data_IF_097620293389
#
_entry.id   IF_097620293389
#
_cell.length_a   1.000
_cell.length_b   1.000
_cell.length_c   1.000
_cell.angle_alpha   90.00
_cell.angle_beta   90.00
_cell.angle_gamma   90.00
#
_symmetry.space_group_name_H-M   'P 1'
#
loop_
_entity.id
_entity.type
_entity.pdbx_description
1 polymer ?
#
# COMPACT_ATOMS: atom_id res chain seq x y z
N UNK A 1 -21.76 -2.43 4.02
CA UNK A 1 -20.16 -2.86 4.15
C UNK A 1 -19.80 -2.98 5.55
N UNK A 2 -18.65 -3.65 5.75
CA UNK A 2 -18.02 -4.33 6.37
C UNK A 2 -17.20 -3.06 7.39
N UNK A 3 -16.92 -1.81 7.08
CA UNK A 3 -16.39 -0.38 7.88
C UNK A 3 -15.10 -0.35 7.38
N UNK A 4 -14.47 -0.84 6.09
CA UNK A 4 -13.44 -0.89 5.69
C UNK A 4 -12.99 0.68 5.12
N UNK A 5 -11.79 1.02 5.39
CA UNK A 5 -11.45 2.01 4.88
C UNK A 5 -10.84 1.79 3.22
N UNK A 6 -11.57 2.43 2.14
CA UNK A 6 -11.55 2.21 0.86
C UNK A 6 -10.97 3.83 0.44
N UNK A 7 -9.80 3.92 0.21
CA UNK A 7 -8.90 5.20 -0.56
C UNK A 7 -8.48 4.90 -1.95
N UNK A 8 -7.88 5.97 -2.31
CA UNK A 8 -7.38 6.13 -3.99
C UNK A 8 -5.51 5.34 -3.90
N UNK A 9 -5.99 4.80 -5.20
CA UNK A 9 -4.28 4.13 -5.68
C UNK A 9 -3.98 4.11 -7.23
N UNK A 10 -4.13 5.63 -7.83
CA UNK A 10 -4.09 5.13 -9.41
C UNK A 10 -5.43 5.16 -9.69
N UNK A 11 -5.64 5.42 -11.20
CA UNK A 11 -7.12 4.75 -12.29
C UNK A 11 -5.55 3.52 -13.08
N UNK A 12 -4.46 4.32 -13.29
CA UNK A 12 -3.69 3.47 -14.23
C UNK A 12 -2.69 3.02 -13.72
N UNK A 13 -2.38 3.50 -12.83
CA UNK A 13 -1.26 2.57 -11.63
C UNK A 13 0.19 3.33 -12.11
N UNK A 14 -0.21 4.63 -12.75
CA UNK A 14 1.24 5.26 -13.11
C UNK A 14 2.19 5.74 -12.01
N UNK A 15 3.58 5.28 -12.59
CA UNK A 15 5.03 5.74 -12.16
C UNK A 15 5.21 7.35 -11.92
N UNK A 16 5.24 7.95 -11.04
CA UNK A 16 5.17 9.48 -10.49
C UNK A 16 7.31 9.94 -10.45
N UNK A 17 7.90 9.23 -10.00
CA UNK A 17 9.15 9.34 -9.93
C UNK A 17 10.18 8.18 -10.67
N UNK A 18 10.70 8.24 -11.42
CA UNK A 18 12.11 7.46 -12.01
C UNK A 18 12.65 6.72 -10.47
N UNK A 19 13.28 5.55 -10.69
CA UNK A 19 14.23 4.89 -9.79
C UNK A 19 15.19 5.29 -9.69
N UNK A 20 16.11 5.50 -10.65
CA UNK A 20 17.11 6.16 -10.68
C UNK A 20 17.61 7.86 -10.36
N UNK A 21 16.27 8.42 -10.62
CA UNK A 21 16.34 10.15 -10.39
C UNK A 21 15.41 10.27 -9.68
N UNK A 22 14.60 10.12 -8.26
CA UNK A 22 13.76 9.96 -7.45
C UNK A 22 13.39 11.55 -7.61
N UNK A 23 14.16 12.49 -7.48
CA UNK A 23 13.75 13.71 -7.31
C UNK A 23 12.93 14.54 -8.56
N UNK A 24 13.26 13.64 -9.77
CA UNK A 24 12.05 14.17 -11.20
C UNK A 24 11.16 13.17 -10.88
N UNK A 25 9.99 14.54 -11.61
CA UNK A 25 8.59 14.10 -12.41
C UNK A 25 8.59 13.12 -13.35
N UNK A 26 8.22 11.85 -13.15
CA UNK A 26 8.00 11.41 -14.93
C UNK A 26 6.55 11.60 -15.42
N UNK A 27 5.96 12.27 -14.95
CA UNK A 27 4.64 12.28 -15.45
C UNK A 27 3.78 13.92 -15.50
N UNK A 28 3.69 14.26 -16.27
CA UNK A 28 3.13 15.70 -16.14
C UNK A 28 2.28 15.71 -15.22
N UNK A 29 2.02 17.39 -14.80
CA UNK A 29 1.08 17.82 -13.50
C UNK A 29 -0.74 17.25 -13.91
N UNK A 30 -0.64 17.78 -14.59
CA UNK A 30 -2.33 17.57 -15.68
C UNK A 30 -1.92 15.87 -15.82
N UNK A 31 -1.52 14.77 -15.79
CA UNK A 31 -1.24 13.62 -16.23
C UNK A 31 -1.84 13.18 -14.88
N UNK A 32 -1.40 13.62 -13.73
CA UNK A 32 -1.04 12.95 -12.32
C UNK A 32 -2.71 13.32 -11.67
N UNK A 33 -2.71 14.70 -12.13
CA UNK A 33 -4.44 14.81 -11.81
C UNK A 33 -5.41 14.25 -12.44
N UNK A 34 -4.97 14.45 -13.77
CA UNK A 34 -6.04 13.28 -14.05
C UNK A 34 -6.60 12.19 -14.33
N UNK A 35 -5.49 11.26 -13.71
CA UNK A 35 -5.28 9.68 -13.17
C UNK A 35 -6.19 9.79 -11.37
N UNK A 36 -5.34 11.00 -10.90
CA UNK A 36 -6.20 10.64 -9.46
C UNK A 36 -7.55 11.28 -9.34
N UNK A 37 -8.29 11.91 -10.25
CA UNK A 37 -9.69 12.14 -10.76
C UNK A 37 -10.28 11.03 -11.27
N UNK A 38 -10.11 10.48 -11.66
CA UNK A 38 -10.39 9.54 -12.66
C UNK A 38 -10.63 8.16 -11.32
N UNK A 39 -9.28 8.10 -10.76
CA UNK A 39 -9.67 7.18 -9.72
C UNK A 39 -10.65 7.64 -8.58
N UNK A 40 -10.54 8.96 -8.39
CA UNK A 40 -11.77 9.21 -8.01
C UNK A 40 -13.31 8.74 -8.21
N UNK A 41 -13.58 9.17 -9.40
CA UNK A 41 -14.60 8.77 -10.36
C UNK A 41 -15.26 7.22 -10.41
N UNK A 42 -14.18 6.49 -10.04
CA UNK A 42 -14.77 4.59 -10.02
C UNK A 42 -14.74 4.86 -8.54
N UNK A 43 -14.60 5.19 -7.46
CA UNK A 43 -14.68 5.36 -6.41
C UNK A 43 -15.98 5.56 -6.12
N UNK A 44 -16.20 6.79 -6.57
CA UNK A 44 -17.85 7.50 -6.63
C UNK A 44 -19.09 6.08 -7.09
N UNK A 45 -18.71 5.91 -8.33
CA UNK A 45 -19.75 4.54 -8.46
C UNK A 45 -20.12 3.39 -7.88
N UNK A 46 -19.13 3.05 -6.87
CA UNK A 46 -19.00 2.17 -6.03
C UNK A 46 -19.59 2.36 -4.38
N UNK A 47 -19.60 3.86 -4.48
CA UNK A 47 -20.80 4.90 -3.17
C UNK A 47 -20.26 5.06 -2.08
N UNK A 48 -18.71 5.66 -2.99
CA UNK A 48 -17.40 5.79 -1.38
C UNK A 48 -17.55 7.05 -1.98
N UNK A 49 -18.08 7.86 -0.56
CA UNK A 49 -17.77 9.28 -0.43
C UNK A 49 -16.50 10.03 -0.68
N UNK A 50 -16.11 10.33 -1.79
CA UNK A 50 -14.38 10.94 -2.03
C UNK A 50 -14.21 12.21 -1.18
N UNK A 51 -15.37 12.96 -0.88
CA UNK A 51 -14.77 14.38 -0.43
C UNK A 51 -14.62 14.10 1.11
N UNK A 52 -14.97 12.77 1.47
CA UNK A 52 -14.34 12.08 2.87
C UNK A 52 -13.22 11.42 2.60
N UNK A 53 -12.51 11.02 1.97
CA UNK A 53 -10.97 10.53 1.84
C UNK A 53 -9.97 11.76 1.99
N UNK A 54 -9.34 10.94 3.17
CA UNK A 54 -8.06 11.62 3.69
C UNK A 54 -6.58 11.10 3.00
N UNK A 55 -6.85 10.16 2.50
CA UNK A 55 -4.92 9.21 2.25
C UNK A 55 -5.55 8.55 0.75
N UNK A 56 -4.37 8.98 0.72
CA UNK A 56 -4.01 8.43 -0.93
C UNK A 56 -2.84 7.35 -0.91
N UNK A 57 -2.50 6.20 -1.79
CA UNK A 57 -0.99 5.81 -1.85
C UNK A 57 -0.88 5.70 -3.30
N UNK A 58 0.47 6.57 -3.21
CA UNK A 58 1.27 6.05 -5.08
C UNK A 58 1.20 5.19 -4.99
N UNK A 59 1.33 3.91 -6.52
CA UNK A 59 1.33 3.28 -6.93
C UNK A 59 2.69 3.06 -6.97
N UNK A 60 3.45 1.37 -7.03
CA UNK A 60 4.74 1.28 -6.77
C UNK A 60 5.01 1.74 -5.07
N UNK A 61 4.25 2.50 -4.50
CA UNK A 61 4.72 3.12 -3.22
C UNK A 61 5.63 4.20 -3.45
N UNK A 62 5.82 4.33 -4.15
CA UNK A 62 6.92 5.23 -4.79
C UNK A 62 6.36 6.77 -5.41
N UNK A 63 7.52 7.72 -4.82
CA UNK A 63 6.67 9.07 -5.02
C UNK A 63 7.94 9.91 -4.86
N UNK A 64 7.77 11.24 -5.38
CA UNK A 64 8.84 12.29 -4.72
C UNK A 64 8.57 13.65 -4.21
N UNK A 65 8.80 14.54 -3.90
CA UNK A 65 8.00 15.39 -3.29
C UNK A 65 7.33 16.47 -3.98
N UNK A 66 7.47 16.61 -5.45
CA UNK A 66 6.50 16.95 -6.50
C UNK A 66 5.39 16.42 -6.30
N UNK A 67 5.28 15.04 -6.98
CA UNK A 67 3.86 14.17 -6.43
C UNK A 67 2.98 14.48 -5.02
N UNK A 68 3.75 14.24 -4.03
CA UNK A 68 3.47 14.87 -2.65
C UNK A 68 2.84 16.03 -2.74
N UNK A 69 3.26 16.61 -2.85
CA UNK A 69 2.57 18.64 -3.24
C UNK A 69 1.22 18.69 -4.58
N UNK A 70 1.59 17.78 -5.45
CA UNK A 70 0.40 17.72 -6.35
C UNK A 70 -0.69 17.21 -5.37
N UNK A 71 -0.81 16.01 -5.00
CA UNK A 71 -1.79 15.12 -4.31
C UNK A 71 -2.57 16.06 -3.12
N UNK A 72 -1.48 16.67 -2.03
CA UNK A 72 -2.21 16.95 -1.38
C UNK A 72 -2.86 18.13 -1.43
N UNK A 73 -2.68 19.31 -2.38
CA UNK A 73 -3.29 20.07 -3.62
C UNK A 73 -4.38 19.70 -3.87
N UNK A 74 -4.87 18.80 -4.18
CA UNK A 74 -6.04 18.03 -4.67
C UNK A 74 -6.98 17.74 -3.42
N UNK A 75 -6.23 17.59 -2.12
CA UNK A 75 -6.85 17.13 -0.96
C UNK A 75 -6.88 16.13 -0.48
N UNK A 76 -5.71 15.23 -0.22
CA UNK A 76 -5.15 14.00 -0.10
C UNK A 76 -4.11 14.18 0.62
N UNK A 77 -3.62 13.37 1.54
CA UNK A 77 -2.30 13.23 1.99
C UNK A 77 -1.65 11.97 1.60
N UNK A 78 -0.34 11.82 1.27
CA UNK A 78 0.32 10.67 0.63
C UNK A 78 0.58 9.72 2.19
N UNK A 79 0.39 8.36 2.20
CA UNK A 79 0.65 7.68 3.07
C UNK A 79 1.49 6.77 2.02
N UNK A 80 2.43 5.69 2.37
CA UNK A 80 2.94 5.17 2.88
C UNK A 80 3.03 3.81 4.09
N UNK A 81 3.40 2.15 3.36
CA UNK A 81 3.77 1.48 4.35
C UNK A 81 5.42 1.94 5.17
N UNK A 82 5.14 0.97 6.40
CA UNK A 82 6.32 1.27 7.22
C UNK A 82 7.71 0.15 6.68
N UNK A 83 8.75 1.02 6.49
CA UNK A 83 9.93 0.07 6.09
C UNK A 83 10.70 -0.90 6.90
N UNK A 84 11.01 -1.88 6.40
CA UNK A 84 11.97 -2.83 7.53
C UNK A 84 10.85 -4.57 7.65
N UNK A 85 9.85 -4.40 7.26
CA UNK A 85 8.66 -5.24 7.52
C UNK A 85 8.98 -6.28 6.10
N UNK A 86 9.41 -5.90 4.91
CA UNK A 86 9.73 -6.84 4.13
C UNK A 86 7.72 -7.25 2.81
N UNK A 87 7.02 -6.69 3.49
CA UNK A 87 5.48 -7.70 3.74
C UNK A 87 5.36 -7.02 2.10
N UNK A 88 5.28 -5.98 1.45
CA UNK A 88 5.37 -5.48 0.44
C UNK A 88 6.10 -6.38 -0.65
N UNK A 89 6.55 -7.55 -0.60
CA UNK A 89 7.22 -8.09 -1.55
C UNK A 89 6.31 -9.86 -1.82
N UNK A 90 4.99 -9.67 -1.17
CA UNK A 90 4.06 -10.77 -1.37
C UNK A 90 3.65 -10.63 -2.66
N UNK A 91 3.62 -9.52 -3.26
CA UNK A 91 3.35 -9.86 -4.98
C UNK A 91 4.08 -10.66 -5.85
N UNK A 92 5.50 -10.97 -5.52
CA UNK A 92 6.59 -11.57 -6.13
C UNK A 92 6.15 -13.15 -6.07
N UNK A 93 6.51 -13.53 -7.82
CA UNK A 93 6.44 -15.12 -7.89
C UNK A 93 7.83 -15.57 -7.66
N UNK A 94 7.95 -16.88 -7.95
CA UNK A 94 9.15 -17.65 -7.25
C UNK A 94 10.04 -17.70 -8.40
N UNK A 95 9.99 -16.91 -9.67
CA UNK A 95 10.83 -16.91 -10.88
C UNK A 95 11.72 -15.70 -10.43
N UNK A 96 11.03 -14.73 -9.38
CA UNK A 96 11.86 -13.53 -9.77
C UNK A 96 12.69 -13.46 -8.44
N UNK A 97 13.76 -12.40 -8.25
CA UNK A 97 14.84 -12.34 -7.77
C UNK A 97 14.68 -12.21 -6.10
N UNK A 98 13.52 -11.39 -6.04
CA UNK A 98 13.54 -10.70 -5.11
C UNK A 98 12.34 -11.71 -3.81
N UNK A 99 12.51 -12.93 -4.72
CA UNK A 99 10.84 -13.75 -4.32
C UNK A 99 10.90 -13.96 -2.44
N UNK A 100 10.32 -13.61 -1.86
CA UNK A 100 9.66 -13.94 -0.82
C UNK A 100 8.82 -15.10 -0.20
N UNK A 101 9.16 -16.33 0.36
CA UNK A 101 7.59 -16.82 0.76
C UNK A 101 6.98 -16.39 1.55
N UNK A 102 5.04 -16.60 1.77
CA UNK A 102 4.49 -16.12 3.03
C UNK A 102 5.03 -16.56 4.09
N UNK A 103 6.04 -17.66 4.54
CA UNK A 103 6.80 -17.76 5.72
C UNK A 103 7.39 -16.68 6.48
N UNK A 104 9.04 -16.89 5.22
CA UNK A 104 9.73 -15.65 5.36
C UNK A 104 9.13 -14.23 5.72
N UNK A 105 8.15 -13.78 4.56
CA UNK A 105 7.62 -12.45 4.97
C UNK A 105 6.90 -12.63 6.44
N UNK A 106 6.27 -13.07 7.24
CA UNK A 106 5.62 -13.66 8.40
C UNK A 106 6.26 -13.36 9.49
N UNK A 107 7.54 -14.36 9.17
CA UNK A 107 9.10 -14.39 10.55
C UNK A 107 9.61 -12.76 10.59
N UNK A 108 9.71 -12.30 9.08
CA UNK A 108 10.49 -10.70 9.28
C UNK A 108 9.57 -9.82 9.95
N UNK A 109 8.04 -9.94 9.83
CA UNK A 109 7.29 -9.55 10.71
C UNK A 109 7.36 -9.22 12.00
N UNK A 110 7.39 -10.39 12.59
CA UNK A 110 7.98 -10.92 14.05
C UNK A 110 8.80 -10.38 14.57
N UNK A 111 9.83 -10.86 13.52
CA UNK A 111 11.33 -10.16 13.95
C UNK A 111 11.74 -8.41 13.93
N UNK A 112 10.51 -7.69 12.96
CA UNK A 112 11.11 -6.47 13.15
C UNK A 112 9.98 -6.10 14.24
N UNK A 113 9.23 -6.68 14.82
CA UNK A 113 8.23 -6.45 15.71
C UNK A 113 8.72 -6.80 17.25
N UNK A 114 9.82 -7.87 16.96
CA UNK A 114 10.33 -8.22 18.73
C UNK A 114 11.47 -7.09 18.60
N UNK A 115 11.84 -6.21 17.75
CA UNK A 115 13.11 -5.28 18.10
C UNK A 115 12.43 -4.31 18.35
N UNK A 116 11.46 -3.63 17.76
CA UNK A 116 10.83 -2.44 17.34
C UNK A 116 9.63 -1.94 17.66
N UNK A 117 8.87 -3.37 18.12
CA UNK A 117 7.13 -2.92 18.44
C UNK A 117 6.88 -2.37 17.27
N UNK A 118 5.52 -2.64 17.15
CA UNK A 118 4.20 -2.52 15.91
C UNK A 118 4.22 -0.65 15.73
N UNK A 119 4.07 0.17 16.92
CA UNK A 119 3.27 1.37 17.45
C UNK A 119 3.17 2.21 15.86
N UNK A 120 2.03 2.27 15.42
CA UNK A 120 1.69 3.03 14.47
C UNK A 120 1.89 2.60 13.09
N UNK A 121 2.62 1.75 13.05
CA UNK A 121 2.62 0.76 11.98
C UNK A 121 1.88 0.01 11.00
N UNK A 122 2.08 0.71 9.56
CA UNK A 122 1.04 0.55 7.95
C UNK A 122 2.14 -0.58 7.58
N UNK A 123 0.94 -1.98 7.34
CA UNK A 123 1.38 -2.87 6.57
C UNK A 123 1.17 -3.32 5.46
N UNK A 124 1.73 -3.03 4.12
CA UNK A 124 0.94 -3.67 2.87
C UNK A 124 1.38 -4.78 2.45
N UNK A 125 0.29 -5.45 2.01
CA UNK A 125 -0.22 -6.57 1.20
C UNK A 125 -1.16 -6.76 0.22
N UNK A 126 -0.87 -6.96 -0.71
CA UNK A 126 -1.09 -7.44 -2.19
C UNK A 126 -2.20 -8.46 -2.24
N UNK A 127 -4.23 -8.30 -2.19
CA UNK A 127 -4.73 -9.24 -2.60
C UNK A 127 -4.65 -9.66 -4.33
N UNK A 128 -5.05 -10.87 -4.46
CA UNK A 128 -4.86 -10.90 -6.08
C UNK A 128 -3.49 -11.41 -6.70
N UNK A 129 -2.63 -11.97 -6.17
CA UNK A 129 -1.43 -11.60 -6.75
C UNK A 129 -1.12 -12.85 -7.78
N UNK A 130 -0.12 -12.51 -8.82
CA UNK A 130 -0.15 -13.42 -9.41
C UNK A 130 -0.61 -14.94 -9.27
N UNK A 131 -1.20 -15.94 -10.13
CA UNK A 131 -1.55 -17.18 -10.37
C UNK A 131 -0.15 -17.98 -9.58
N UNK A 132 0.84 -17.98 -10.53
CA UNK A 132 2.05 -18.41 -9.83
C UNK A 132 2.82 -18.77 -8.75
N UNK A 133 2.60 -17.80 -7.96
CA UNK A 133 2.60 -17.43 -6.40
C UNK A 133 1.49 -18.48 -5.82
N UNK A 134 2.05 -19.34 -5.45
CA UNK A 134 0.78 -20.13 -4.67
C UNK A 134 0.70 -20.57 -3.47
N UNK A 135 1.40 -19.87 -2.48
CA UNK A 135 1.88 -19.38 -1.14
C UNK A 135 1.22 -18.22 -0.67
N UNK A 136 0.31 -17.81 -1.40
CA UNK A 136 -0.48 -16.66 -1.00
C UNK A 136 -0.51 -15.64 0.26
N UNK A 137 0.00 -14.59 0.68
CA UNK A 137 0.41 -13.95 1.88
C UNK A 137 -1.20 -13.99 2.66
N UNK A 138 -2.09 -13.36 2.14
CA UNK A 138 -3.59 -12.74 2.44
C UNK A 138 -4.11 -13.67 3.27
N UNK A 139 -3.75 -15.19 2.42
CA UNK A 139 -4.27 -16.59 2.94
C UNK A 139 -4.04 -16.56 4.52
N UNK A 140 -3.21 -16.15 4.85
CA UNK A 140 -2.60 -16.18 6.37
C UNK A 140 -2.86 -14.84 7.26
N UNK A 141 -3.78 -13.96 6.78
CA UNK A 141 -4.28 -13.07 7.26
C UNK A 141 -4.90 -12.94 8.92
N UNK A 142 -5.56 -14.46 8.92
CA UNK A 142 -6.15 -14.64 10.00
C UNK A 142 -5.22 -15.13 11.45
N UNK A 143 -4.44 -15.59 11.11
CA UNK A 143 -2.92 -15.99 11.45
C UNK A 143 -2.03 -14.72 12.32
N UNK A 144 -1.95 -13.95 11.46
CA UNK A 144 -1.41 -12.81 11.77
C UNK A 144 -2.32 -11.79 12.67
N UNK A 145 -3.76 -11.66 12.71
CA UNK A 145 -4.20 -10.68 12.97
C UNK A 145 -4.34 -11.75 14.44
N UNK A 146 -4.22 -12.72 14.46
CA UNK A 146 -5.11 -13.20 15.88
C UNK A 146 -3.55 -13.46 16.94
N UNK A 147 -2.58 -13.55 15.82
CA UNK A 147 -1.41 -13.69 16.79
C UNK A 147 -0.93 -12.00 17.39
N UNK A 148 -1.37 -10.78 16.73
CA UNK A 148 -0.87 -9.34 16.93
C UNK A 148 -1.83 -9.15 18.39
N UNK A 149 -3.29 -9.61 17.90
CA UNK A 149 -3.86 -9.09 18.75
C UNK A 149 -3.83 -10.03 20.77
N UNK A 150 -3.09 -11.30 20.35
CA UNK A 150 -2.72 -11.94 21.27
C UNK A 150 -1.50 -11.10 22.48
N UNK A 151 -0.25 -10.59 21.15
CA UNK A 151 0.36 -9.52 21.70
C UNK A 151 0.21 -8.25 22.51
N UNK A 152 -1.39 -8.26 22.04
CA UNK A 152 -1.79 -6.68 22.29
C UNK A 152 -2.36 -5.70 21.57
N UNK A 153 -1.68 -6.29 20.53
CA UNK A 153 -1.70 -4.99 19.44
C UNK A 153 -3.02 -4.75 19.13
N UNK A 154 -3.31 -3.45 18.49
CA UNK A 154 -4.64 -3.19 17.91
C UNK A 154 -4.50 -3.00 16.57
N UNK A 155 -5.79 -3.76 15.52
CA UNK A 155 -5.88 -3.31 14.21
C UNK A 155 -6.63 -2.06 14.01
N UNK A 156 -5.99 -0.75 13.55
CA UNK A 156 -7.10 0.42 13.25
C UNK A 156 -6.78 0.52 11.93
N UNK A 157 -8.01 1.16 11.55
CA UNK A 157 -8.84 1.70 9.94
C UNK A 157 -7.57 3.56 10.02
N UNK A 158 -7.31 3.14 8.62
CA UNK A 158 -7.12 4.71 8.83
C UNK A 158 -8.25 5.88 8.67
#
# INVERSE_FOLDING_TARGET
SKGHYVGGHSDKHLLYAPWDKRNELLVGIDSLTADFRQNMSELKKFGINVDKLGYYLPPYEWYNKASVRIVENIGQSTINYTPGINFAADYTTPDMENYRSSQELIDSLYYYENKNGLNGCIILIHPGTHKNRTDKLYNRLDEIIKTLKKKGYRLERL
#
